data_IF_798632768656
#
_entry.id   IF_798632768656
#
_cell.length_a   1.000
_cell.length_b   1.000
_cell.length_c   1.000
_cell.angle_alpha   90.00
_cell.angle_beta   90.00
_cell.angle_gamma   90.00
#
_symmetry.space_group_name_H-M   'P 1'
#
loop_
_entity.id
_entity.type
_entity.pdbx_description
1 polymer ?
#
# COMPACT_ATOMS: atom_id res chain seq x y z
N UNK A 1 -30.85 30.06 -11.79
CA UNK A 1 -29.91 30.16 -11.16
C UNK A 1 -29.18 29.43 -9.88
N UNK A 2 -29.04 27.69 -10.63
CA UNK A 2 -28.71 27.08 -8.77
C UNK A 2 -27.52 26.36 -9.23
N UNK A 3 -26.54 26.71 -8.85
CA UNK A 3 -24.95 25.74 -9.00
C UNK A 3 -24.88 24.59 -7.91
N UNK A 4 -25.39 23.55 -8.21
CA UNK A 4 -25.39 22.29 -7.92
C UNK A 4 -23.39 21.98 -7.53
N UNK A 5 -23.14 22.13 -6.01
CA UNK A 5 -21.88 21.50 -5.92
C UNK A 5 -21.43 20.29 -6.34
N UNK A 6 -20.62 19.27 -7.09
CA UNK A 6 -20.23 17.98 -6.87
C UNK A 6 -19.80 17.98 -5.59
N UNK A 7 -20.47 16.89 -4.78
CA UNK A 7 -20.00 16.14 -3.48
C UNK A 7 -19.11 15.06 -4.01
N UNK A 8 -18.16 15.52 -2.86
CA UNK A 8 -16.89 14.70 -2.48
C UNK A 8 -17.13 13.43 -2.27
N UNK A 9 -16.68 12.35 -3.27
CA UNK A 9 -16.58 10.94 -2.97
C UNK A 9 -15.22 10.78 -2.10
N UNK A 10 -15.13 10.11 -0.91
CA UNK A 10 -14.59 9.70 0.51
C UNK A 10 -14.62 8.27 0.15
N UNK A 11 -13.84 8.09 -0.76
CA UNK A 11 -13.46 6.45 -0.80
C UNK A 11 -12.84 6.02 0.91
N UNK A 12 -14.06 5.18 1.58
CA UNK A 12 -13.72 4.61 2.38
C UNK A 12 -13.21 3.15 2.31
N UNK A 13 -12.15 2.83 2.45
CA UNK A 13 -11.94 1.12 1.78
C UNK A 13 -11.63 0.92 3.37
N UNK A 14 -11.75 -0.56 3.26
CA UNK A 14 -12.00 -1.51 4.50
C UNK A 14 -10.46 -1.98 4.79
N UNK A 15 -10.21 -1.88 5.91
CA UNK A 15 -9.00 -1.99 6.39
C UNK A 15 -8.37 -3.84 6.17
N UNK A 16 -7.37 -3.78 5.60
CA UNK A 16 -6.83 -5.39 5.60
C UNK A 16 -6.56 -6.00 7.05
N UNK A 17 -7.61 -7.67 7.08
CA UNK A 17 -7.61 -7.75 8.09
C UNK A 17 -6.44 -9.06 8.29
N UNK A 18 -5.69 -9.39 9.07
CA UNK A 18 -4.52 -10.16 8.93
C UNK A 18 -5.63 -11.54 10.11
N UNK A 19 -6.09 -12.56 9.39
CA UNK A 19 -6.49 -13.55 10.20
C UNK A 19 -4.93 -14.72 10.53
N UNK A 20 -5.38 -15.28 12.30
CA UNK A 20 -4.33 -15.97 12.36
C UNK A 20 -4.55 -17.00 11.85
N UNK A 21 -3.51 -18.33 11.42
CA UNK A 21 -3.84 -19.59 11.20
C UNK A 21 -4.51 -20.24 12.63
N UNK A 22 -5.15 -20.69 12.77
CA UNK A 22 -5.92 -21.21 14.22
C UNK A 22 -5.19 -22.27 14.04
N UNK A 23 -4.96 -23.17 15.44
CA UNK A 23 -4.39 -24.31 15.67
C UNK A 23 -4.99 -25.50 15.29
N UNK A 24 -4.42 -26.15 14.32
CA UNK A 24 -5.20 -26.90 13.29
C UNK A 24 -4.01 -28.18 13.28
N UNK A 25 -2.70 -28.04 14.14
CA UNK A 25 -1.54 -29.53 13.80
C UNK A 25 -1.62 -29.86 14.94
N UNK A 26 -2.90 -30.45 16.06
CA UNK A 26 -2.56 -31.38 16.41
C UNK A 26 -2.77 -32.79 16.65
N UNK A 27 -1.68 -33.58 15.88
CA UNK A 27 -1.77 -34.87 14.97
C UNK A 27 -2.72 -35.39 15.69
N UNK A 28 -3.06 -35.82 16.79
CA UNK A 28 -3.94 -36.95 17.56
C UNK A 28 -5.46 -36.53 17.70
N UNK A 29 -6.32 -35.10 16.36
CA UNK A 29 -7.68 -34.87 16.00
C UNK A 29 -7.18 -35.30 14.38
N UNK A 30 -7.82 -36.56 14.26
CA UNK A 30 -7.98 -37.25 12.99
C UNK A 30 -9.61 -36.95 12.71
N UNK A 31 -10.28 -36.37 12.24
CA UNK A 31 -11.88 -35.95 12.25
C UNK A 31 -12.42 -37.06 11.38
N UNK A 32 -13.35 -38.34 11.86
CA UNK A 32 -13.66 -39.24 10.69
C UNK A 32 -15.14 -38.77 10.72
N UNK A 33 -15.42 -38.09 9.85
CA UNK A 33 -16.45 -37.51 9.24
C UNK A 33 -16.82 -36.52 8.12
N UNK A 34 -17.85 -36.45 7.00
CA UNK A 34 -17.74 -35.84 6.10
C UNK A 34 -18.61 -34.82 6.61
N UNK A 35 -18.74 -34.15 7.51
CA UNK A 35 -19.29 -32.68 7.48
C UNK A 35 -17.88 -31.39 7.30
N UNK A 36 -18.68 -30.64 6.72
CA UNK A 36 -17.44 -29.66 6.17
C UNK A 36 -16.92 -28.84 7.37
N UNK A 37 -15.91 -28.79 7.44
CA UNK A 37 -15.02 -28.23 8.59
C UNK A 37 -15.81 -26.56 8.28
N UNK A 38 -16.40 -26.06 9.47
CA UNK A 38 -16.90 -24.62 9.36
C UNK A 38 -15.40 -24.06 10.56
N UNK A 39 -14.87 -23.42 9.68
CA UNK A 39 -13.71 -22.27 9.91
C UNK A 39 -14.51 -21.15 10.74
N UNK A 40 -14.51 -21.41 12.02
CA UNK A 40 -15.23 -19.70 12.42
C UNK A 40 -13.80 -19.04 12.63
N UNK A 41 -14.13 -18.03 12.00
CA UNK A 41 -13.28 -16.74 11.58
C UNK A 41 -13.86 -15.61 12.67
N UNK A 42 -12.88 -15.73 14.13
CA UNK A 42 -13.43 -14.98 15.35
C UNK A 42 -13.03 -13.55 14.74
N UNK A 43 -13.88 -12.53 14.79
CA UNK A 43 -13.66 -10.97 14.56
C UNK A 43 -12.56 -10.85 15.59
N UNK A 44 -11.60 -10.06 15.27
CA UNK A 44 -10.80 -9.71 16.34
C UNK A 44 -11.08 -8.53 16.34
N UNK A 45 -11.33 -7.93 17.27
CA UNK A 45 -11.92 -6.47 17.51
C UNK A 45 -10.21 -4.98 17.98
N UNK A 46 -9.72 -5.97 18.61
CA UNK A 46 -8.37 -5.48 18.91
C UNK A 46 -7.32 -5.24 17.79
N UNK A 47 -7.22 -3.80 17.85
CA UNK A 47 -5.57 -3.60 17.53
C UNK A 47 -4.61 -4.44 18.25
N UNK A 48 -3.91 -4.84 17.46
CA UNK A 48 -2.05 -4.97 18.19
C UNK A 48 -1.87 -4.19 18.64
N UNK A 49 -1.31 -3.91 19.97
CA UNK A 49 -0.58 -2.63 20.93
C UNK A 49 0.86 -2.42 19.82
N UNK A 50 1.72 -3.52 19.86
CA UNK A 50 2.63 -3.56 18.88
C UNK A 50 3.06 -4.61 18.49
N UNK A 51 3.34 -4.63 17.21
CA UNK A 51 3.74 -5.95 16.61
C UNK A 51 5.26 -6.54 17.32
N UNK A 52 6.11 -6.32 18.31
CA UNK A 52 7.18 -6.17 18.34
C UNK A 52 7.27 -5.72 19.93
N UNK A 53 6.93 -4.52 20.64
CA UNK A 53 7.44 -4.38 21.66
C UNK A 53 8.61 -3.20 21.86
N UNK A 54 8.83 -2.62 20.06
CA UNK A 54 9.93 -2.53 19.95
C UNK A 54 10.03 -0.82 20.62
N UNK A 55 11.14 -0.44 21.52
CA UNK A 55 11.30 0.85 22.25
C UNK A 55 11.74 1.81 21.29
N UNK A 56 12.46 1.62 19.87
CA UNK A 56 13.06 2.51 18.67
C UNK A 56 11.99 3.64 18.67
N UNK A 57 12.74 4.95 18.66
CA UNK A 57 11.60 6.31 18.40
C UNK A 57 12.52 7.24 19.14
N UNK A 58 12.44 8.39 18.21
CA UNK A 58 12.41 9.75 18.06
C UNK A 58 11.87 10.69 18.89
N UNK A 59 12.00 11.91 19.82
CA UNK A 59 11.29 12.49 20.97
C UNK A 59 11.64 13.93 20.64
N UNK A 60 11.05 14.77 20.08
CA UNK A 60 11.07 16.00 19.77
C UNK A 60 10.36 16.61 20.33
N UNK A 61 10.92 17.84 20.46
CA UNK A 61 10.14 19.07 22.01
C UNK A 61 10.85 20.43 20.69
N UNK A 62 9.50 20.87 20.73
CA UNK A 62 9.67 22.28 20.45
C UNK A 62 10.13 23.36 21.40
N UNK A 63 11.69 24.12 21.13
CA UNK A 63 12.33 24.91 21.63
C UNK A 63 11.54 26.32 21.16
N UNK A 64 10.66 27.04 22.46
CA UNK A 64 10.02 28.16 21.86
C UNK A 64 10.62 29.13 22.39
N UNK A 65 11.99 28.96 22.65
CA UNK A 65 12.82 30.38 22.58
C UNK A 65 13.73 30.69 21.23
N UNK A 66 14.11 29.61 20.61
CA UNK A 66 15.13 29.30 19.70
C UNK A 66 14.05 28.78 18.19
N UNK A 67 12.59 28.69 18.76
CA UNK A 67 11.84 28.25 17.59
C UNK A 67 12.14 27.29 16.41
N UNK A 68 12.92 25.66 17.48
CA UNK A 68 13.64 24.99 16.70
C UNK A 68 13.07 23.46 17.57
N UNK A 69 12.99 22.29 16.90
CA UNK A 69 12.29 21.27 17.19
C UNK A 69 13.85 20.56 17.68
N UNK A 70 14.15 20.21 19.25
CA UNK A 70 14.77 19.48 19.83
C UNK A 70 14.94 18.11 20.07
N UNK A 71 15.42 17.66 19.57
CA UNK A 71 15.78 15.95 19.99
C UNK A 71 15.67 15.65 21.41
N UNK A 72 14.87 15.48 22.31
CA UNK A 72 15.33 14.96 23.70
C UNK A 72 15.09 13.58 24.20
N UNK A 73 14.58 12.69 23.70
CA UNK A 73 15.48 11.32 23.30
C UNK A 73 15.22 10.35 22.12
N UNK A 74 16.30 9.33 22.53
CA UNK A 74 16.81 9.09 20.93
C UNK A 74 16.81 7.60 21.22
N UNK A 75 16.29 6.61 20.64
CA UNK A 75 16.41 5.14 21.05
C UNK A 75 16.34 4.70 20.03
N UNK A 76 17.49 4.31 19.41
CA UNK A 76 17.99 3.73 17.87
C UNK A 76 17.80 2.30 18.11
N UNK A 77 18.07 1.78 19.14
CA UNK A 77 18.15 0.30 19.20
C UNK A 77 17.00 -0.85 18.75
N UNK A 78 16.74 -1.05 17.63
CA UNK A 78 15.56 -2.27 17.31
C UNK A 78 15.42 -3.23 17.70
N UNK A 79 15.08 -4.03 18.45
CA UNK A 79 14.88 -5.69 18.52
C UNK A 79 14.50 -6.49 17.57
N UNK A 80 14.29 -6.08 16.16
CA UNK A 80 13.83 -6.68 15.06
C UNK A 80 14.01 -5.98 13.91
N UNK A 81 14.21 -6.70 12.61
CA UNK A 81 14.53 -6.38 11.65
C UNK A 81 14.23 -5.26 11.16
N UNK A 82 14.62 -3.75 10.50
CA UNK A 82 13.68 -2.93 10.36
C UNK A 82 12.87 -2.99 9.08
N UNK A 83 13.38 -3.79 7.71
CA UNK A 83 12.42 -4.01 7.06
C UNK A 83 13.37 -5.48 5.91
N UNK A 84 12.23 -6.45 5.89
CA UNK A 84 12.45 -6.95 3.96
C UNK A 84 12.76 -6.30 2.89
N UNK A 85 13.77 -6.35 1.95
CA UNK A 85 13.16 -5.65 0.43
C UNK A 85 11.81 -6.24 0.38
N UNK A 86 11.41 -7.67 -0.10
CA UNK A 86 10.08 -7.42 -0.15
C UNK A 86 8.86 -7.35 0.69
N UNK A 87 8.97 -6.41 1.52
CA UNK A 87 8.11 -5.64 2.02
C UNK A 87 8.20 -4.41 1.82
N UNK A 88 9.18 -3.73 0.90
CA UNK A 88 8.92 -1.78 0.66
C UNK A 88 7.91 -1.82 -0.11
N UNK A 89 7.18 -2.72 -1.40
CA UNK A 89 6.31 -2.47 -1.43
C UNK A 89 4.61 -2.19 -0.25
N UNK A 90 4.85 -2.69 0.85
CA UNK A 90 3.50 -2.40 1.69
C UNK A 90 4.25 -1.62 2.41
N UNK A 91 4.85 -0.65 2.82
CA UNK A 91 5.66 0.67 3.24
C UNK A 91 5.27 1.95 2.51
N UNK A 92 3.71 2.79 3.14
CA UNK A 92 3.88 3.84 1.74
C UNK A 92 4.55 4.78 2.01
N UNK A 93 5.92 5.06 2.72
CA UNK A 93 7.44 5.71 2.26
C UNK A 93 8.17 5.79 1.46
N UNK A 94 7.60 3.91 0.95
CA UNK A 94 8.80 3.73 0.11
C UNK A 94 7.84 2.85 -1.26
N UNK A 95 6.77 3.34 -0.93
CA UNK A 95 5.57 2.71 -2.04
C UNK A 95 5.40 4.15 -3.49
N UNK A 96 5.99 3.58 -3.68
CA UNK A 96 6.01 5.14 -4.82
C UNK A 96 6.01 4.06 -6.25
N UNK A 97 5.59 4.37 -7.62
CA UNK A 97 5.77 3.66 -8.84
C UNK A 97 6.72 5.13 -9.10
N UNK A 98 8.05 5.04 -9.12
CA UNK A 98 8.77 6.01 -9.15
C UNK A 98 8.41 6.40 -11.67
N UNK A 99 9.10 7.75 -11.27
CA UNK A 99 8.79 8.22 -12.83
C UNK A 99 9.17 7.10 -14.26
N UNK A 100 10.68 6.59 -14.63
CA UNK A 100 10.95 6.09 -15.02
C UNK A 100 10.06 4.94 -15.57
N UNK A 101 9.30 4.38 -14.37
CA UNK A 101 8.56 2.90 -14.38
C UNK A 101 7.27 3.21 -15.00
N UNK A 102 6.81 5.26 -14.53
CA UNK A 102 5.87 5.13 -15.13
C UNK A 102 5.23 5.39 -16.39
N UNK A 103 6.60 5.96 -16.54
CA UNK A 103 7.12 6.23 -18.66
C UNK A 103 7.02 4.88 -19.35
N UNK A 104 7.80 4.13 -18.40
CA UNK A 104 7.98 2.97 -19.48
C UNK A 104 6.37 2.20 -19.76
N UNK A 105 5.65 2.29 -18.20
CA UNK A 105 4.03 1.90 -18.80
C UNK A 105 3.24 2.83 -19.36
N UNK A 106 4.14 4.18 -19.64
CA UNK A 106 2.58 4.94 -20.39
C UNK A 106 3.00 4.36 -21.65
N UNK A 107 4.30 4.28 -22.76
CA UNK A 107 4.70 3.58 -23.53
C UNK A 107 4.21 2.31 -23.72
N UNK A 108 4.30 1.26 -22.97
CA UNK A 108 3.59 0.64 -23.50
C UNK A 108 2.12 0.41 -23.48
N UNK A 109 1.48 1.40 -22.69
CA UNK A 109 -0.58 1.62 -23.00
C UNK A 109 -0.09 1.98 -24.01
N UNK A 110 1.03 3.08 -24.95
CA UNK A 110 0.45 3.80 -26.22
C UNK A 110 0.47 2.43 -27.39
N UNK A 111 1.54 1.51 -27.27
CA UNK A 111 1.65 0.63 -28.20
C UNK A 111 0.49 -0.55 -27.94
N UNK A 112 -0.81 -0.31 -26.97
CA UNK A 112 -1.84 -1.05 -26.89
C UNK A 112 -1.49 -2.47 -26.03
N UNK A 113 -0.32 -2.49 -25.03
CA UNK A 113 0.16 -3.38 -24.34
C UNK A 113 -1.13 -3.19 -23.13
N UNK A 114 -1.69 -3.95 -22.41
CA UNK A 114 -2.19 -4.55 -21.08
C UNK A 114 -1.33 -3.73 -19.89
N UNK A 115 -2.55 -3.36 -19.08
CA UNK A 115 -1.47 -2.42 -17.95
C UNK A 115 -1.04 -4.03 -17.17
N UNK A 116 -1.66 -4.95 -16.94
CA UNK A 116 -1.02 -5.89 -16.46
C UNK A 116 0.33 -6.36 -16.82
N UNK A 117 0.40 -7.14 -18.14
CA UNK A 117 2.09 -7.08 -18.84
C UNK A 117 2.75 -6.12 -18.77
N UNK A 118 2.41 -4.73 -18.79
CA UNK A 118 3.14 -4.26 -18.54
C UNK A 118 4.08 -3.77 -17.64
N UNK A 119 2.90 -4.26 -16.23
CA UNK A 119 3.22 -4.64 -15.04
C UNK A 119 4.23 -5.59 -15.04
N UNK A 120 4.43 -6.66 -15.73
CA UNK A 120 5.00 -7.85 -15.50
C UNK A 120 6.23 -7.27 -16.35
N UNK A 121 6.32 -6.83 -17.54
CA UNK A 121 7.49 -6.38 -18.06
C UNK A 121 8.62 -5.48 -17.12
N UNK A 122 8.03 -4.51 -16.24
CA UNK A 122 8.55 -3.50 -15.47
C UNK A 122 9.47 -4.57 -14.35
N UNK A 123 8.75 -5.59 -13.91
CA UNK A 123 8.80 -6.44 -13.07
C UNK A 123 9.97 -7.32 -13.06
N UNK A 124 9.84 -7.97 -14.90
CA UNK A 124 11.11 -8.37 -15.28
C UNK A 124 12.53 -7.67 -15.51
N UNK A 125 12.16 -6.63 -15.46
CA UNK A 125 13.71 -5.66 -15.06
C UNK A 125 14.30 -5.44 -14.12
N UNK A 126 13.94 -5.83 -13.25
CA UNK A 126 14.37 -5.78 -11.99
C UNK A 126 14.26 -7.37 -10.90
N UNK A 127 13.79 -8.16 -11.85
CA UNK A 127 14.09 -9.74 -11.40
C UNK A 127 12.93 -10.29 -10.94
N UNK A 128 11.19 -9.87 -11.19
CA UNK A 128 10.51 -10.34 -10.58
C UNK A 128 9.82 -8.97 -10.17
N UNK A 129 8.19 -9.67 -10.01
CA UNK A 129 7.38 -8.15 -9.54
C UNK A 129 7.31 -8.03 -8.54
N UNK A 130 7.83 -9.40 -7.57
CA UNK A 130 7.88 -9.15 -6.07
C UNK A 130 8.75 -8.19 -5.38
N UNK A 131 10.07 -7.61 -6.46
CA UNK A 131 10.98 -7.00 -6.59
C UNK A 131 10.88 -5.60 -6.37
N UNK A 132 9.10 -5.36 -7.31
CA UNK A 132 9.02 -4.12 -7.46
C UNK A 132 8.31 -3.65 -6.01
N UNK A 133 8.52 -1.55 -6.20
CA UNK A 133 8.41 -0.51 -4.74
C UNK A 133 7.22 -0.49 -4.71
N UNK A 134 6.65 -1.08 -5.32
CA UNK A 134 5.26 -0.78 -5.37
C UNK A 134 4.26 -2.07 -6.19
N UNK A 135 2.73 -2.06 -6.12
CA UNK A 135 1.52 -2.92 -6.37
C UNK A 135 0.89 -2.38 -7.69
N UNK A 136 0.75 -3.66 -8.47
CA UNK A 136 -0.26 -3.67 -9.35
C UNK A 136 -1.35 -2.23 -9.11
N UNK A 137 -1.57 -2.17 -8.39
CA UNK A 137 -3.01 -1.27 -8.00
C UNK A 137 -2.31 0.10 -8.13
N UNK A 138 -1.57 0.01 -7.54
CA UNK A 138 -0.40 1.64 -7.71
C UNK A 138 -0.08 2.16 -9.28
N UNK A 139 0.63 1.52 -10.10
CA UNK A 139 0.43 1.40 -11.02
C UNK A 139 -0.45 2.04 -12.04
N UNK A 140 -1.76 1.22 -11.60
CA UNK A 140 -2.94 1.09 -11.94
C UNK A 140 -3.58 2.80 -11.81
N UNK A 141 -3.66 3.27 -10.32
CA UNK A 141 -4.04 4.32 -10.13
C UNK A 141 -2.81 5.54 -10.35
N UNK A 142 -1.65 5.19 -11.01
CA UNK A 142 -0.56 6.14 -11.22
C UNK A 142 -1.40 6.58 -13.29
N UNK A 143 -1.24 5.14 -13.77
CA UNK A 143 -2.05 5.70 -15.09
C UNK A 143 -3.20 6.24 -15.82
N UNK A 144 -4.33 5.92 -14.16
CA UNK A 144 -5.60 6.78 -14.26
C UNK A 144 -5.47 8.15 -14.01
N UNK A 145 -4.48 8.66 -12.87
CA UNK A 145 -4.17 9.76 -12.73
C UNK A 145 -3.86 10.89 -13.95
N UNK A 146 -2.85 10.27 -14.73
CA UNK A 146 -2.69 10.92 -15.99
C UNK A 146 -3.76 10.65 -17.17
N UNK A 147 -4.06 10.04 -17.12
CA UNK A 147 -5.50 10.13 -18.00
C UNK A 147 -6.37 10.67 -17.61
N UNK A 148 -6.65 11.29 -16.58
CA UNK A 148 -7.84 12.02 -15.82
C UNK A 148 -6.87 13.12 -16.13
N UNK A 149 -5.89 13.37 -15.92
CA UNK A 149 -5.37 14.45 -16.23
C UNK A 149 -5.65 15.35 -17.64
N UNK A 150 -5.01 14.40 -18.70
CA UNK A 150 -5.04 14.47 -20.22
C UNK A 150 -6.60 14.65 -20.27
N UNK A 151 -7.56 14.04 -19.81
CA UNK A 151 -9.03 14.07 -20.43
C UNK A 151 -9.83 15.76 -20.11
N UNK A 152 -8.99 15.93 -18.69
CA UNK A 152 -9.14 17.51 -18.05
C UNK A 152 -9.23 18.70 -18.80
N UNK A 153 -7.58 18.49 -19.69
CA UNK A 153 -7.36 19.12 -20.74
C UNK A 153 -8.04 19.47 -21.94
N UNK A 154 -7.97 18.14 -22.78
CA UNK A 154 -8.82 18.04 -23.75
C UNK A 154 -10.44 18.96 -24.30
N UNK A 155 -10.86 18.71 -22.53
CA UNK A 155 -12.53 19.17 -22.18
C UNK A 155 -12.36 20.59 -22.48
N UNK A 156 -11.19 21.06 -22.11
CA UNK A 156 -10.97 22.60 -21.77
C UNK A 156 -10.40 23.16 -23.10
N UNK A 157 -10.32 22.55 -23.99
CA UNK A 157 -10.04 23.04 -26.21
C UNK A 157 -11.39 22.89 -26.29
N UNK A 158 -12.78 22.26 -25.87
CA UNK A 158 -13.87 21.93 -26.66
C UNK A 158 -14.58 23.71 -26.60
N UNK A 159 -14.47 24.30 -25.80
CA UNK A 159 -15.48 25.46 -25.38
C UNK A 159 -14.85 26.40 -26.73
N UNK A 160 -15.32 26.02 -27.70
CA UNK A 160 -16.01 27.11 -28.88
C UNK A 160 -17.01 28.19 -28.99
#
# INVERSE_FOLDING_TARGET
MHIKTPSRYVSERPRRHSFKKGSLLNPNNRPTSDSPLVIEFVKVTEKPEERVGCKAGISLKLDEVLNVYKIYRWDVAHCHPLYKPEHLCYLRSFREVNEVQGQLALINSKVGMSMRTSYEVIGQGVGGTENLPFRFSDLKNYLMTIRQKEMVVGEATVIQ
#
